data_IF_402975337802
#
_entry.id   IF_402975337802
#
_cell.length_a   1.000
_cell.length_b   1.000
_cell.length_c   1.000
_cell.angle_alpha   90.00
_cell.angle_beta   90.00
_cell.angle_gamma   90.00
#
_symmetry.space_group_name_H-M   'P 1'
#
loop_
_entity.id
_entity.type
_entity.pdbx_description
1 polymer ?
#
# COMPACT_ATOMS: atom_id res chain seq x y z
N UNK A 1 -8.03 -1.35 -6.08
CA UNK A 1 -9.26 -0.25 -5.61
C UNK A 1 -9.26 0.78 -6.22
N UNK A 2 -8.30 1.95 -6.05
CA UNK A 2 -8.29 3.14 -6.34
C UNK A 2 -8.10 3.36 -7.94
N UNK A 3 -7.44 2.51 -8.73
CA UNK A 3 -7.86 2.60 -10.47
C UNK A 3 -8.91 2.24 -10.80
N UNK A 4 -10.04 1.51 -10.40
CA UNK A 4 -10.98 0.58 -10.68
C UNK A 4 -12.07 0.92 -9.75
N UNK A 5 -11.90 1.55 -8.84
CA UNK A 5 -13.32 1.31 -8.12
C UNK A 5 -13.37 -0.28 -7.61
N UNK A 6 -14.87 -0.08 -6.88
CA UNK A 6 -14.78 -1.70 -5.70
C UNK A 6 -16.13 -2.43 -7.14
N UNK A 7 -17.04 -1.17 -7.35
CA UNK A 7 -18.06 -2.21 -8.15
C UNK A 7 -17.36 -2.25 -9.38
N UNK A 8 -16.35 -2.06 -9.98
CA UNK A 8 -16.09 -2.83 -11.33
C UNK A 8 -14.73 -3.63 -10.76
N UNK A 9 -14.56 -3.97 -9.20
CA UNK A 9 -13.99 -5.46 -8.85
C UNK A 9 -14.96 -6.29 -8.55
N UNK A 10 -16.03 -5.94 -8.19
CA UNK A 10 -17.19 -6.88 -8.14
C UNK A 10 -17.81 -7.58 -8.90
N UNK A 11 -18.06 -6.73 -10.19
CA UNK A 11 -18.54 -7.51 -11.36
C UNK A 11 -17.56 -8.25 -12.05
N UNK A 12 -16.26 -7.90 -12.07
CA UNK A 12 -15.08 -9.50 -12.24
C UNK A 12 -15.34 -9.82 -11.90
N UNK A 13 -15.50 -9.89 -10.72
CA UNK A 13 -15.31 -11.17 -9.37
C UNK A 13 -16.96 -12.26 -9.81
N UNK A 14 -17.98 -11.34 -9.75
CA UNK A 14 -19.04 -12.19 -10.12
C UNK A 14 -19.00 -13.03 -11.61
N UNK A 15 -18.05 -12.08 -12.84
CA UNK A 15 -17.79 -13.06 -13.95
C UNK A 15 -17.02 -14.45 -13.54
N UNK A 16 -15.70 -13.75 -12.87
CA UNK A 16 -14.75 -15.50 -12.40
C UNK A 16 -15.48 -16.16 -11.08
N UNK A 17 -16.61 -15.97 -10.78
CA UNK A 17 -17.98 -16.63 -10.27
C UNK A 17 -18.50 -17.48 -11.43
N UNK A 18 -19.00 -16.82 -12.22
CA UNK A 18 -19.44 -17.48 -13.14
C UNK A 18 -18.78 -18.63 -13.93
N UNK A 19 -18.37 -18.09 -14.18
CA UNK A 19 -16.89 -18.89 -15.32
C UNK A 19 -16.44 -19.98 -14.86
N UNK A 20 -16.54 -19.93 -13.71
CA UNK A 20 -15.72 -21.04 -12.55
C UNK A 20 -17.12 -22.32 -12.28
N UNK A 21 -16.55 -23.23 -13.19
CA UNK A 21 -17.27 -24.40 -12.93
C UNK A 21 -17.76 -24.94 -14.55
N UNK A 22 -17.91 -24.43 -15.73
CA UNK A 22 -18.58 -24.78 -16.58
C UNK A 22 -18.15 -26.12 -17.06
N UNK A 23 -18.21 -26.85 -16.39
CA UNK A 23 -17.60 -28.45 -16.38
C UNK A 23 -18.21 -29.42 -15.03
N UNK A 24 -17.82 -30.48 -14.57
CA UNK A 24 -18.04 -31.17 -13.72
C UNK A 24 -17.99 -30.85 -12.20
N UNK A 25 -18.74 -30.48 -11.52
CA UNK A 25 -18.96 -29.55 -10.25
C UNK A 25 -18.01 -30.77 -9.03
N UNK A 26 -17.00 -30.21 -8.88
CA UNK A 26 -15.66 -30.84 -7.85
C UNK A 26 -15.57 -30.18 -6.46
N UNK A 27 -15.25 -31.22 -5.34
CA UNK A 27 -15.44 -30.73 -4.43
C UNK A 27 -14.15 -29.03 -4.36
N UNK A 28 -13.34 -28.98 -5.48
CA UNK A 28 -12.14 -27.69 -5.36
C UNK A 28 -13.31 -27.06 -6.27
N UNK A 29 -13.86 -27.05 -7.78
CA UNK A 29 -14.67 -26.19 -7.75
C UNK A 29 -16.16 -25.51 -6.78
N UNK A 30 -16.51 -26.34 -5.91
CA UNK A 30 -17.43 -25.90 -5.14
C UNK A 30 -17.22 -24.86 -4.31
N UNK A 31 -15.83 -25.05 -3.56
CA UNK A 31 -14.56 -24.38 -2.58
C UNK A 31 -14.56 -23.03 -3.24
N UNK A 32 -13.86 -23.56 -4.56
CA UNK A 32 -13.43 -21.89 -5.31
C UNK A 32 -14.93 -20.88 -4.89
N UNK A 33 -15.94 -21.49 -5.81
CA UNK A 33 -17.02 -20.77 -5.86
C UNK A 33 -17.29 -20.22 -4.78
N UNK A 34 -17.37 -21.12 -3.25
CA UNK A 34 -18.05 -20.06 -2.10
C UNK A 34 -16.63 -19.32 -1.51
N UNK A 35 -15.20 -19.35 -1.69
CA UNK A 35 -14.58 -18.28 -1.83
C UNK A 35 -14.56 -17.20 -2.74
N UNK A 36 -14.77 -17.18 -4.04
CA UNK A 36 -15.49 -16.12 -4.49
C UNK A 36 -16.67 -15.30 -4.27
N UNK A 37 -17.33 -16.13 -3.46
CA UNK A 37 -18.34 -15.02 -2.95
C UNK A 37 -18.29 -14.53 -1.43
N UNK A 38 -17.18 -14.91 -0.92
CA UNK A 38 -17.03 -14.38 0.48
C UNK A 38 -16.25 -13.47 0.00
N UNK A 39 -15.12 -13.25 -1.27
CA UNK A 39 -14.55 -12.34 -1.73
C UNK A 39 -15.59 -10.38 -2.32
N UNK A 40 -16.49 -10.97 -2.75
CA UNK A 40 -18.10 -9.89 -3.40
C UNK A 40 -18.23 -9.63 -2.16
N UNK A 41 -18.60 -10.42 -1.13
CA UNK A 41 -19.45 -9.75 0.02
C UNK A 41 -18.30 -8.82 0.56
N UNK A 42 -17.01 -9.10 0.97
CA UNK A 42 -16.04 -8.23 1.64
C UNK A 42 -15.88 -7.20 0.95
N UNK A 43 -15.86 -7.22 -0.42
CA UNK A 43 -15.91 -5.73 -1.13
C UNK A 43 -17.52 -4.81 -0.90
N UNK A 44 -18.32 -5.68 -1.08
CA UNK A 44 -19.73 -4.83 -0.64
C UNK A 44 -19.22 -3.98 0.92
N UNK A 45 -18.95 -5.12 1.64
CA UNK A 45 -18.94 -4.50 3.31
C UNK A 45 -18.03 -3.60 3.72
N UNK A 46 -16.34 -4.00 2.19
CA UNK A 46 -15.39 -2.77 2.27
C UNK A 46 -16.43 -1.43 1.56
N UNK A 47 -17.72 -1.11 0.93
CA UNK A 47 -17.68 0.13 0.58
C UNK A 47 -18.84 0.84 1.96
N UNK A 48 -19.38 -0.08 2.23
CA UNK A 48 -20.60 0.44 3.42
C UNK A 48 -19.33 0.90 4.35
N UNK A 49 -18.31 -0.17 5.04
CA UNK A 49 -16.73 0.73 6.09
C UNK A 49 -16.22 2.57 5.15
N UNK A 50 -16.22 2.55 4.12
CA UNK A 50 -16.01 3.54 3.14
C UNK A 50 -16.72 4.84 3.56
N UNK A 51 -18.27 4.21 3.04
CA UNK A 51 -19.43 5.03 3.82
C UNK A 51 -19.25 5.82 5.11
N UNK A 52 -19.33 4.84 5.72
CA UNK A 52 -18.90 5.86 7.63
C UNK A 52 -18.11 6.55 7.52
N UNK A 53 -17.08 6.52 6.80
CA UNK A 53 -16.04 7.88 7.13
C UNK A 53 -16.54 8.84 5.77
N UNK A 54 -17.40 9.01 4.91
CA UNK A 54 -18.06 10.27 4.13
C UNK A 54 -17.20 9.69 2.70
N UNK A 55 -16.54 8.47 2.26
CA UNK A 55 -15.96 7.92 1.19
C UNK A 55 -17.09 7.27 0.43
N UNK A 56 -17.04 7.56 -1.13
CA UNK A 56 -17.88 6.50 -2.01
C UNK A 56 -16.38 6.15 -3.20
N UNK A 57 -15.69 5.17 -2.44
CA UNK A 57 -15.00 4.09 -3.07
C UNK A 57 -15.60 3.20 -4.37
N UNK A 58 -16.67 3.21 -4.77
CA UNK A 58 -17.57 2.09 -5.57
C UNK A 58 -16.77 2.78 -7.22
N UNK A 59 -16.03 3.64 -7.17
CA UNK A 59 -15.49 4.71 -8.21
C UNK A 59 -13.98 4.84 -8.15
N UNK A 60 -13.32 4.58 -9.49
CA UNK A 60 -12.05 5.43 -9.50
C UNK A 60 -11.67 6.26 -8.49
N UNK A 61 -10.63 6.11 -7.94
CA UNK A 61 -10.37 7.51 -7.80
C UNK A 61 -9.96 8.73 -8.26
N UNK A 62 -10.27 10.00 -8.19
CA UNK A 62 -10.32 11.00 -9.23
C UNK A 62 -9.20 12.56 -8.71
N UNK A 63 -8.72 12.03 -7.71
CA UNK A 63 -7.12 12.99 -6.62
C UNK A 63 -6.21 12.10 -6.13
N UNK A 64 -5.51 13.00 -5.78
CA UNK A 64 -4.34 12.05 -4.99
C UNK A 64 -5.06 12.04 -4.04
N UNK A 65 -5.96 12.72 -3.19
CA UNK A 65 -6.44 12.77 -1.89
C UNK A 65 -7.14 10.80 -1.77
N UNK A 66 -8.03 11.12 -2.89
CA UNK A 66 -8.60 9.91 -2.95
C UNK A 66 -7.64 8.71 -2.98
N UNK A 67 -6.86 8.28 -3.95
CA UNK A 67 -6.20 7.78 -4.16
C UNK A 67 -5.08 6.95 -2.70
N UNK A 68 -4.73 8.07 -2.25
CA UNK A 68 -4.13 7.70 -1.05
C UNK A 68 -5.17 7.16 -0.05
N UNK A 69 -6.55 7.57 -0.23
CA UNK A 69 -7.22 6.91 1.03
C UNK A 69 -8.02 5.69 0.38
N UNK A 70 -8.23 5.39 -1.01
CA UNK A 70 -8.79 4.12 -1.56
C UNK A 70 -7.70 3.03 -1.59
N UNK A 71 -6.05 3.88 -1.71
CA UNK A 71 -5.14 2.36 -1.19
C UNK A 71 -4.88 2.06 0.52
N UNK A 72 -5.29 2.97 1.47
CA UNK A 72 -5.54 2.60 2.60
C UNK A 72 -6.87 1.82 3.09
N UNK A 73 -8.32 1.51 2.68
CA UNK A 73 -9.04 0.89 2.68
C UNK A 73 -8.44 -0.65 2.12
N UNK A 74 -7.78 -0.57 1.07
CA UNK A 74 -7.50 -1.98 0.11
C UNK A 74 -6.15 -2.44 1.35
N UNK A 75 -5.21 -1.94 2.20
CA UNK A 75 -4.34 -2.23 2.80
C UNK A 75 -5.10 -3.00 4.21
N UNK A 76 -6.18 -1.84 4.64
CA UNK A 76 -7.28 -2.37 6.08
C UNK A 76 -7.77 -3.61 5.45
N UNK A 77 -8.27 -3.90 4.08
CA UNK A 77 -8.95 -5.42 3.98
C UNK A 77 -7.80 -5.99 3.92
N UNK A 78 -6.77 -6.25 3.41
CA UNK A 78 -5.91 -7.08 3.10
C UNK A 78 -5.15 -7.83 4.50
N UNK A 79 -5.33 -6.23 5.53
CA UNK A 79 -4.51 -6.99 7.03
C UNK A 79 -6.08 -7.94 7.39
N UNK A 80 -7.39 -7.43 7.32
CA UNK A 80 -7.96 -8.05 7.62
C UNK A 80 -8.16 -10.01 7.51
N UNK A 81 -7.76 -9.44 6.10
CA UNK A 81 -7.93 -11.24 5.35
C UNK A 81 -6.87 -11.97 6.06
N UNK A 82 -5.44 -11.26 6.26
CA UNK A 82 -4.44 -11.85 6.51
C UNK A 82 -4.29 -12.41 8.39
N UNK A 83 -5.24 -12.05 8.73
CA UNK A 83 -5.20 -11.69 10.26
C UNK A 83 -3.73 -10.87 11.14
N UNK A 84 -3.49 -10.10 10.19
CA UNK A 84 -2.58 -8.91 11.24
C UNK A 84 -0.97 -9.44 10.91
N UNK A 85 -0.53 -10.42 10.07
CA UNK A 85 0.46 -10.54 10.73
C UNK A 85 1.30 -10.26 9.36
N UNK A 86 2.57 -9.66 9.30
CA UNK A 86 3.55 -9.33 8.65
C UNK A 86 3.09 -9.08 6.90
N UNK A 87 2.32 -7.64 7.37
CA UNK A 87 1.54 -7.38 5.73
C UNK A 87 2.32 -6.06 5.72
N UNK A 88 2.43 -5.83 4.23
CA UNK A 88 3.69 -5.64 3.27
C UNK A 88 2.59 -4.52 2.67
N UNK A 89 3.31 -3.20 2.91
CA UNK A 89 2.29 -2.19 1.81
C UNK A 89 2.56 -2.88 0.24
N UNK A 90 3.72 -2.57 0.12
CA UNK A 90 4.52 -2.90 -0.75
C UNK A 90 5.38 -1.15 -1.38
N UNK A 91 5.70 -1.36 -2.97
CA UNK A 91 5.81 -0.29 -3.58
C UNK A 91 4.93 0.67 -4.03
N UNK A 92 4.68 1.20 -3.15
CA UNK A 92 3.42 2.36 -3.68
C UNK A 92 3.28 3.84 -4.08
N UNK A 93 4.69 3.94 -4.10
CA UNK A 93 5.14 5.35 -4.32
C UNK A 93 5.02 5.61 -6.30
N UNK A 94 5.67 5.08 -6.88
CA UNK A 94 5.11 5.06 -8.14
C UNK A 94 3.88 5.69 -8.64
N UNK A 95 2.80 4.67 -7.60
CA UNK A 95 1.41 4.69 -8.13
C UNK A 95 0.35 6.08 -7.99
N UNK A 96 1.05 6.56 -6.24
CA UNK A 96 0.52 7.42 -5.72
C UNK A 96 1.57 9.00 -6.10
N UNK A 97 2.67 8.52 -6.80
CA UNK A 97 3.27 9.47 -8.11
C UNK A 97 2.38 10.41 -9.15
N UNK A 98 1.81 9.23 -9.52
CA UNK A 98 0.91 9.64 -10.88
C UNK A 98 -0.37 11.04 -10.47
N UNK A 99 -0.91 10.56 -9.34
CA UNK A 99 -2.00 11.09 -8.79
C UNK A 99 -1.55 12.97 -8.30
N UNK A 100 -0.52 12.78 -7.42
CA UNK A 100 0.23 13.35 -6.59
C UNK A 100 0.71 14.58 -7.97
N UNK A 101 1.64 14.32 -9.09
CA UNK A 101 1.89 15.26 -10.33
C UNK A 101 0.83 15.73 -10.67
N UNK A 102 -0.05 15.10 -10.88
CA UNK A 102 -0.63 15.20 -11.87
C UNK A 102 -2.06 16.40 -11.07
N UNK A 103 -2.01 16.39 -10.00
CA UNK A 103 -3.43 17.57 -9.32
C UNK A 103 -2.00 18.35 -9.12
N UNK A 104 -0.82 18.21 -8.51
CA UNK A 104 0.21 19.50 -8.44
C UNK A 104 0.34 20.07 -10.18
N UNK A 105 0.88 19.68 -10.90
CA UNK A 105 0.27 20.26 -12.30
C UNK A 105 -0.62 21.12 -12.87
N UNK A 106 -1.64 20.55 -12.40
CA UNK A 106 -3.36 21.19 -12.30
C UNK A 106 -3.44 22.56 -11.51
N UNK A 107 -2.24 22.43 -10.34
CA UNK A 107 -2.30 23.71 -9.26
C UNK A 107 -3.69 23.11 -8.33
N UNK A 108 -3.95 22.00 -8.35
CA UNK A 108 -4.88 21.51 -7.30
C UNK A 108 -4.41 21.17 -5.79
N UNK A 109 -2.81 21.06 -5.93
CA UNK A 109 -2.53 20.43 -4.69
C UNK A 109 -0.79 21.37 -4.78
N UNK A 110 -0.72 21.56 -3.52
CA UNK A 110 1.04 22.16 -3.57
C UNK A 110 2.21 21.02 -3.31
N UNK A 111 3.04 21.50 -3.28
CA UNK A 111 4.35 20.63 -2.10
C UNK A 111 3.64 20.29 -1.17
N UNK A 112 3.83 21.31 -0.12
CA UNK A 112 3.70 20.87 1.22
C UNK A 112 2.12 20.06 1.25
N UNK A 113 1.03 20.38 0.94
CA UNK A 113 0.10 19.49 0.85
C UNK A 113 -0.02 18.30 0.65
N UNK A 114 1.70 18.03 -0.87
CA UNK A 114 1.50 16.73 -1.14
C UNK A 114 2.38 15.90 -0.01
N UNK A 115 3.42 16.66 0.60
CA UNK A 115 4.38 15.72 1.86
C UNK A 115 3.09 15.41 3.21
N UNK A 116 1.91 16.30 3.08
CA UNK A 116 1.31 16.13 3.93
C UNK A 116 0.25 15.04 4.24
N UNK A 117 0.23 14.23 2.74
CA UNK A 117 -0.87 13.46 2.71
C UNK A 117 0.42 12.02 2.54
N UNK A 118 1.12 12.04 1.98
CA UNK A 118 2.50 11.21 2.81
C UNK A 118 2.39 11.17 4.46
N UNK A 119 2.22 12.04 5.18
CA UNK A 119 2.69 12.02 6.28
C UNK A 119 1.50 11.29 6.90
N UNK A 120 0.35 11.69 6.80
CA UNK A 120 -1.30 11.27 7.07
C UNK A 120 -0.98 10.07 6.80
N UNK A 121 -0.74 9.63 5.74
CA UNK A 121 -0.66 7.88 4.97
C UNK A 121 0.10 6.94 6.06
N UNK A 122 1.39 7.55 6.14
CA UNK A 122 2.42 6.86 7.40
C UNK A 122 2.16 6.60 8.29
N UNK A 123 1.64 7.69 8.67
CA UNK A 123 0.63 8.19 10.40
C UNK A 123 -0.20 7.03 10.43
N UNK A 124 -1.59 6.88 9.45
CA UNK A 124 -2.02 5.76 9.82
C UNK A 124 -1.48 4.42 9.93
N UNK A 125 -0.60 4.09 8.64
CA UNK A 125 0.34 2.80 9.25
C UNK A 125 1.08 2.23 10.54
N UNK A 126 1.27 3.63 11.09
CA UNK A 126 1.82 3.62 12.71
C UNK A 126 0.88 3.53 13.79
N UNK A 127 -0.32 3.85 13.59
CA UNK A 127 -1.60 3.98 14.09
C UNK A 127 -2.23 2.56 14.14
N UNK A 128 -2.19 1.95 12.91
CA UNK A 128 -2.81 0.85 12.38
C UNK A 128 -2.11 -1.03 13.18
N UNK A 129 -3.36 -1.22 13.93
CA UNK A 129 -3.02 -2.30 14.88
C UNK A 129 -3.94 -3.27 14.09
N UNK A 130 -3.65 -4.82 15.17
CA UNK A 130 -4.51 -5.71 14.70
C UNK A 130 -4.61 -6.71 16.06
N UNK A 131 -5.34 -7.00 16.55
CA UNK A 131 -6.08 -7.04 17.75
C UNK A 131 -5.79 -8.35 17.79
N UNK A 132 -4.48 -9.13 18.61
CA UNK A 132 -4.46 -10.30 19.01
C UNK A 132 -4.28 -11.21 20.63
N UNK A 133 -4.36 -12.18 20.76
CA UNK A 133 -4.66 -12.87 21.72
C UNK A 133 -3.44 -11.91 23.03
N UNK A 134 -3.62 -12.24 23.91
CA UNK A 134 -2.77 -11.62 24.95
C UNK A 134 -1.23 -12.01 24.78
N UNK A 135 -0.83 -13.66 24.86
CA UNK A 135 0.29 -14.36 25.00
C UNK A 135 1.23 -13.74 23.60
N UNK A 136 0.40 -13.98 22.47
CA UNK A 136 1.07 -13.05 21.45
C UNK A 136 1.87 -12.02 21.03
N UNK A 137 0.66 -11.18 21.56
CA UNK A 137 1.28 -9.44 22.17
C UNK A 137 2.48 -9.94 23.08
N UNK A 138 2.44 -10.67 24.30
CA UNK A 138 3.27 -10.16 25.19
C UNK A 138 4.60 -10.82 24.02
N UNK A 139 4.34 -11.99 23.35
CA UNK A 139 5.78 -12.75 22.68
C UNK A 139 6.23 -11.46 21.47
N UNK A 140 5.26 -10.90 20.80
CA UNK A 140 5.86 -9.73 19.60
C UNK A 140 5.49 -8.52 20.13
N UNK A 141 5.85 -7.93 21.38
CA UNK A 141 5.85 -6.58 22.31
C UNK A 141 4.70 -5.92 21.97
N UNK A 142 3.46 -6.60 21.65
CA UNK A 142 1.80 -5.39 21.38
C UNK A 142 1.44 -5.97 19.88
N UNK A 143 0.85 -5.40 19.06
CA UNK A 143 -0.25 -5.46 18.08
C UNK A 143 0.03 -4.63 16.66
N UNK A 144 1.62 -4.28 16.10
CA UNK A 144 1.82 -4.38 15.42
C UNK A 144 1.44 -5.09 13.84
N UNK A 145 1.18 -4.73 12.76
CA UNK A 145 1.04 -5.44 11.54
C UNK A 145 2.11 -5.49 10.98
N UNK A 146 3.86 -5.30 11.04
CA UNK A 146 4.68 -5.00 10.39
C UNK A 146 4.46 -4.45 9.38
N UNK A 147 4.47 -3.68 8.92
CA UNK A 147 4.12 -2.83 7.52
C UNK A 147 5.61 -2.97 6.85
N UNK A 148 5.46 -3.01 5.74
CA UNK A 148 6.67 -3.35 4.59
C UNK A 148 6.55 -2.18 3.91
N UNK A 149 7.36 -0.73 3.88
CA UNK A 149 6.78 -0.13 2.54
C UNK A 149 8.29 0.35 1.73
N UNK A 150 7.89 -0.18 0.62
CA UNK A 150 9.27 -0.48 -0.50
C UNK A 150 9.38 1.41 -1.08
N UNK A 151 10.07 1.52 -1.64
CA UNK A 151 10.57 3.12 -2.10
C UNK A 151 11.56 2.79 -3.41
N UNK A 152 11.87 3.38 -4.27
CA UNK A 152 12.88 3.53 -5.43
C UNK A 152 12.70 1.77 -6.12
N UNK A 153 14.34 1.64 -6.50
CA UNK A 153 14.06 0.29 -6.84
C UNK A 153 14.30 0.90 -8.79
N UNK A 154 14.31 -0.80 -9.07
CA UNK A 154 14.32 -0.49 -11.00
C UNK A 154 12.98 -1.26 -11.22
N UNK A 155 12.35 -0.78 -12.55
CA UNK A 155 11.74 -1.61 -12.98
C UNK A 155 11.88 -3.17 -13.98
N UNK A 156 11.00 -3.68 -14.49
CA UNK A 156 11.28 -5.21 -15.07
C UNK A 156 11.98 -4.59 -16.51
N UNK A 157 11.87 -3.16 -16.92
CA UNK A 157 13.00 -3.20 -18.16
C UNK A 157 14.10 -2.37 -17.91
N UNK A 158 14.75 -2.58 -16.48
CA UNK A 158 15.69 -1.97 -15.77
C UNK A 158 15.91 -0.62 -15.55
N UNK A 159 14.59 0.31 -15.74
CA UNK A 159 14.79 1.85 -15.43
C UNK A 159 14.69 1.96 -14.04
N UNK A 160 14.93 3.19 -13.61
CA UNK A 160 15.18 3.72 -12.02
C UNK A 160 13.64 3.78 -11.76
N UNK A 161 13.07 3.31 -11.01
CA UNK A 161 11.26 3.75 -10.37
C UNK A 161 11.19 5.03 -9.41
N UNK A 162 12.24 5.71 -9.48
CA UNK A 162 12.16 6.53 -8.38
C UNK A 162 11.27 7.91 -8.90
N UNK A 163 10.74 8.10 -7.95
CA UNK A 163 10.20 9.53 -7.96
C UNK A 163 9.74 10.54 -7.18
N UNK A 164 9.17 11.77 -7.49
CA UNK A 164 9.43 12.77 -6.42
C UNK A 164 8.61 11.76 -4.83
N UNK A 165 7.69 11.34 -4.96
CA UNK A 165 6.95 10.44 -3.66
C UNK A 165 7.90 9.51 -3.06
N UNK A 166 8.95 8.81 -3.34
CA UNK A 166 9.86 8.13 -2.88
C UNK A 166 10.33 9.50 -1.99
N UNK A 167 11.15 10.08 -2.31
CA UNK A 167 11.42 11.64 -1.34
C UNK A 167 10.39 11.70 -0.51
N UNK A 168 9.58 12.09 -0.66
CA UNK A 168 8.48 12.28 0.53
C UNK A 168 8.24 11.41 1.44
N UNK A 169 8.40 9.86 1.18
CA UNK A 169 8.20 8.70 2.19
C UNK A 169 9.47 9.05 2.96
N UNK A 170 10.66 9.01 2.46
CA UNK A 170 12.29 9.43 3.20
C UNK A 170 12.03 10.24 4.08
N UNK A 171 11.54 11.43 3.81
CA UNK A 171 11.33 13.00 4.54
C UNK A 171 10.19 12.95 5.84
N UNK A 172 9.01 11.88 5.23
CA UNK A 172 8.18 11.34 6.77
C UNK A 172 9.06 10.81 7.79
N UNK A 173 10.19 10.78 7.84
CA UNK A 173 11.48 10.45 8.88
C UNK A 173 11.99 11.59 9.86
N UNK A 174 12.16 12.53 8.33
CA UNK A 174 12.31 13.81 9.32
C UNK A 174 10.71 14.66 10.19
N UNK A 175 10.13 14.96 9.51
CA UNK A 175 9.08 15.36 9.60
C UNK A 175 8.42 14.62 11.19
N UNK A 176 8.16 13.73 11.04
CA UNK A 176 7.39 12.43 12.24
C UNK A 176 9.12 12.01 13.20
N UNK A 177 9.81 11.85 12.98
CA UNK A 177 11.05 11.39 13.88
C UNK A 177 10.88 9.84 13.01
N UNK A 178 11.65 9.07 13.58
CA UNK A 178 12.15 7.53 13.41
C UNK A 178 11.10 6.60 14.00
N UNK A 179 10.52 5.50 13.57
CA UNK A 179 9.56 4.61 14.12
C UNK A 179 9.86 3.22 13.71
N UNK A 180 9.77 2.07 14.09
CA UNK A 180 9.86 0.64 13.61
C UNK A 180 8.94 0.58 12.49
N UNK A 181 7.50 1.60 12.16
CA UNK A 181 6.52 1.19 11.34
C UNK A 181 6.01 2.56 10.59
N UNK A 182 6.03 2.62 9.65
CA UNK A 182 6.15 1.20 8.30
C UNK A 182 7.79 1.32 8.26
N UNK A 183 7.95 -0.39 8.05
CA UNK A 183 9.57 -0.30 8.09
C UNK A 183 9.83 -0.21 6.64
N UNK A 184 10.79 0.64 6.58
CA UNK A 184 10.71 1.87 5.16
C UNK A 184 11.94 1.45 4.36
N UNK A 185 11.65 0.33 3.46
CA UNK A 185 12.84 -0.39 2.77
C UNK A 185 13.25 0.44 1.66
N UNK A 186 14.86 0.18 0.96
CA UNK A 186 14.83 1.25 -0.18
C UNK A 186 15.31 -0.05 -0.71
N UNK A 187 14.92 0.09 -2.29
CA UNK A 187 15.15 -1.12 -3.07
C UNK A 187 16.60 -0.02 -3.99
N UNK A 188 18.02 -0.57 -2.71
CA UNK A 188 18.38 0.01 -3.99
C UNK A 188 19.42 -0.60 -5.66
N UNK A 189 19.82 0.04 -6.32
CA UNK A 189 20.39 -0.44 -7.54
C UNK A 189 21.40 0.32 -7.63
N UNK A 190 22.47 -0.04 -8.26
CA UNK A 190 23.64 1.04 -9.15
C UNK A 190 23.23 1.80 -10.25
N UNK A 191 21.78 1.17 -10.62
CA UNK A 191 21.11 2.44 -11.90
C UNK A 191 20.36 3.48 -11.24
N UNK A 192 20.12 3.79 -9.57
CA UNK A 192 19.25 4.64 -9.01
C UNK A 192 20.27 6.23 -9.35
N UNK A 193 19.26 7.56 -9.36
CA UNK A 193 19.72 8.52 -9.30
C UNK A 193 20.89 8.86 -8.38
N UNK A 194 21.70 9.31 -8.20
CA UNK A 194 22.80 9.59 -7.21
C UNK A 194 22.12 10.34 -6.44
N UNK A 195 21.15 11.68 -6.44
CA UNK A 195 20.96 12.44 -5.39
C UNK A 195 19.90 12.07 -4.80
N UNK A 196 18.93 10.45 -5.36
CA UNK A 196 18.45 10.26 -4.47
C UNK A 196 19.01 9.15 -3.45
N UNK A 197 20.14 8.31 -4.11
CA UNK A 197 21.35 7.60 -2.74
C UNK A 197 22.38 8.41 -2.02
N UNK A 198 22.32 9.52 -2.35
CA UNK A 198 23.14 10.48 -1.38
C UNK A 198 22.18 10.97 -0.16
N UNK A 199 20.50 11.48 -0.76
CA UNK A 199 19.49 11.49 -0.05
C UNK A 199 18.77 10.24 1.26
N UNK A 200 18.89 9.15 0.32
CA UNK A 200 18.40 8.26 1.28
C UNK A 200 20.18 7.64 2.25
N UNK A 201 20.88 7.54 1.96
CA UNK A 201 22.11 7.49 2.83
C UNK A 201 21.92 8.43 3.73
N UNK A 202 22.28 9.84 4.13
CA UNK A 202 21.69 10.92 4.53
C UNK A 202 20.57 10.37 5.50
N UNK A 203 19.24 10.24 5.36
CA UNK A 203 18.31 10.24 6.08
C UNK A 203 18.48 8.82 7.17
N UNK A 204 19.17 7.84 6.46
CA UNK A 204 19.50 6.26 7.27
C UNK A 204 20.13 6.95 8.55
N UNK A 205 21.51 7.90 7.96
CA UNK A 205 22.21 8.18 9.08
C UNK A 205 21.63 8.93 10.14
N UNK A 206 20.71 9.48 9.92
CA UNK A 206 20.40 10.47 10.79
C UNK A 206 19.29 10.01 12.16
N UNK A 207 18.69 9.05 11.02
CA UNK A 207 17.47 8.23 11.89
C UNK A 207 17.56 6.89 11.75
N UNK A 208 18.68 5.93 11.59
CA UNK A 208 18.57 4.60 11.73
C UNK A 208 17.61 3.70 11.51
N UNK A 209 16.66 4.34 10.54
CA UNK A 209 15.33 3.83 10.15
C UNK A 209 15.07 3.33 8.96
N UNK A 210 15.71 2.96 8.20
CA UNK A 210 15.58 2.52 6.79
C UNK A 210 16.44 1.20 6.72
N UNK A 211 15.35 0.15 6.51
CA UNK A 211 16.04 -0.93 5.68
C UNK A 211 16.55 -0.62 4.25
N UNK A 212 18.09 -1.44 3.77
CA UNK A 212 18.11 -1.41 2.69
C UNK A 212 18.03 -3.27 1.71
N UNK A 213 17.80 -2.95 0.24
CA UNK A 213 17.74 -4.14 -0.14
C UNK A 213 18.29 -3.89 -1.90
N UNK A 214 18.80 -4.71 -1.99
CA UNK A 214 19.73 -4.61 -2.96
C UNK A 214 19.02 -5.28 -4.61
N UNK A 215 18.23 -4.51 -5.37
CA UNK A 215 17.64 -5.04 -6.26
C UNK A 215 18.18 -5.44 -6.72
N UNK A 216 19.96 -5.03 -7.50
CA UNK A 216 20.06 -5.80 -8.89
C UNK A 216 21.13 -7.08 -8.66
N UNK A 217 20.71 -7.65 -7.01
CA UNK A 217 20.69 -9.32 -7.05
C UNK A 217 20.30 -9.94 -6.62
N UNK A 218 18.97 -9.41 -5.91
CA UNK A 218 17.60 -9.81 -5.70
C UNK A 218 16.62 -10.06 -6.88
N UNK A 219 17.15 -9.50 -8.24
CA UNK A 219 16.61 -9.81 -9.36
C UNK A 219 16.39 -11.16 -10.46
N UNK A 220 15.87 -12.09 -10.40
CA UNK A 220 15.71 -13.57 -10.95
C UNK A 220 16.21 -13.31 -12.27
#
# INVERSE_FOLDING_TARGET
VALYGLDYLIEEKKKDKANCGCGQMTDDVIRLREEIAEQIKCLEDMKKLAEIYGYDISRPATNAKEAVQWLYFGYLAAIKTQNGAAMSVGRVSTFLDIYIKRDMDKGILTEQEAQELIDHFTMKLRMVKFARIPSYNQLFSGDPVWATLDVAGTGVDGRSMVTKTDFRFLHTLENMGPAPEPNLTVFYSSKLPQTFKDYAARISIETSSIQYENDDVMKP
#
